data_IF_963236298395
#
_entry.id   IF_963236298395
#
_cell.length_a   1.000
_cell.length_b   1.000
_cell.length_c   1.000
_cell.angle_alpha   90.00
_cell.angle_beta   90.00
_cell.angle_gamma   90.00
#
_symmetry.space_group_name_H-M   'P 1'
#
loop_
_entity.id
_entity.type
_entity.pdbx_description
1 polymer ?
#
# COMPACT_ATOMS: atom_id res chain seq x y z
N UNK A 1 -8.34 10.00 -12.80
CA UNK A 1 -8.28 10.93 -11.67
C UNK A 1 -7.12 11.27 -11.51
N UNK A 2 -6.74 12.35 -11.01
CA UNK A 2 -5.31 13.43 -11.04
C UNK A 2 -4.45 12.30 -10.40
N UNK A 3 -3.06 12.04 -10.80
CA UNK A 3 -1.51 10.97 -10.17
C UNK A 3 -0.82 12.32 -9.88
N UNK A 4 -1.34 13.69 -10.03
CA UNK A 4 0.04 14.51 -9.27
C UNK A 4 0.43 14.40 -8.16
N UNK A 5 -0.53 13.79 -7.03
CA UNK A 5 0.27 13.86 -5.69
C UNK A 5 1.44 12.98 -5.98
N UNK A 6 1.69 11.57 -6.69
CA UNK A 6 2.78 11.07 -7.05
C UNK A 6 4.33 11.73 -6.94
N UNK A 7 3.87 12.84 -7.72
CA UNK A 7 5.00 13.80 -7.83
C UNK A 7 6.06 13.85 -6.62
N UNK A 8 4.99 14.32 -5.52
CA UNK A 8 5.97 14.29 -4.33
C UNK A 8 6.35 13.34 -3.15
N UNK A 9 5.94 11.93 -3.74
CA UNK A 9 6.39 10.81 -2.96
C UNK A 9 7.31 10.94 -2.62
N UNK A 10 8.11 10.66 -1.36
CA UNK A 10 9.55 9.99 -1.05
C UNK A 10 9.87 9.07 -1.76
N UNK A 11 9.09 7.98 -1.85
CA UNK A 11 9.35 7.25 -2.47
C UNK A 11 9.78 7.34 -3.74
N UNK A 12 9.44 8.37 -4.89
CA UNK A 12 9.61 8.56 -6.26
C UNK A 12 11.05 8.04 -7.08
N UNK A 13 11.80 8.52 -6.28
CA UNK A 13 13.37 8.07 -6.61
C UNK A 13 14.36 6.97 -5.92
N UNK A 14 13.20 6.25 -5.56
CA UNK A 14 13.74 4.97 -4.88
C UNK A 14 13.67 3.57 -5.61
N UNK A 15 14.24 2.64 -5.60
CA UNK A 15 14.22 1.46 -6.56
C UNK A 15 12.83 0.49 -6.10
N UNK A 16 11.97 0.48 -7.07
CA UNK A 16 10.38 -0.47 -6.67
C UNK A 16 11.06 -1.88 -5.91
N UNK A 17 12.30 -2.43 -6.17
CA UNK A 17 12.31 -3.52 -4.82
C UNK A 17 12.10 -3.70 -3.85
N UNK A 18 13.04 -2.26 -3.27
CA UNK A 18 12.95 -2.42 -1.73
C UNK A 18 11.31 -2.59 -1.20
N UNK A 19 10.40 -2.26 -2.11
CA UNK A 19 8.63 -2.21 -2.02
C UNK A 19 8.04 -3.16 -1.95
N UNK A 20 8.53 -4.07 -3.04
CA UNK A 20 7.87 -5.63 -3.18
C UNK A 20 8.51 -6.57 -3.00
N UNK A 21 10.11 -6.31 -2.08
CA UNK A 21 11.06 -7.96 -1.43
C UNK A 21 10.11 -7.54 0.45
N UNK A 22 9.70 -8.89 0.56
CA UNK A 22 9.01 -9.45 1.72
C UNK A 22 9.97 -9.08 3.07
N UNK A 23 11.43 -9.12 2.61
CA UNK A 23 12.64 -9.12 3.99
C UNK A 23 12.90 -7.72 3.90
N UNK A 24 12.64 -6.65 3.20
CA UNK A 24 12.47 -5.32 3.65
C UNK A 24 11.13 -4.40 3.73
N UNK A 25 10.18 -5.38 4.20
CA UNK A 25 9.03 -4.71 4.42
C UNK A 25 9.19 -3.70 5.73
N UNK A 26 9.69 -3.66 6.58
CA UNK A 26 10.09 -2.72 7.39
C UNK A 26 10.92 -1.30 7.13
N UNK A 27 11.53 -1.85 6.27
CA UNK A 27 12.70 -0.41 5.63
C UNK A 27 11.55 0.34 4.73
N UNK A 28 10.65 -0.53 3.95
CA UNK A 28 9.54 0.40 3.13
C UNK A 28 8.49 0.92 4.04
N UNK A 29 8.21 0.48 5.11
CA UNK A 29 7.31 1.15 5.80
C UNK A 29 8.30 2.60 6.27
N UNK A 30 9.16 2.49 6.59
CA UNK A 30 10.00 3.41 7.31
C UNK A 30 10.29 5.02 6.40
N UNK A 31 9.93 4.08 4.82
CA UNK A 31 10.12 5.47 3.91
C UNK A 31 8.91 6.05 3.74
N UNK A 32 7.48 5.11 3.74
CA UNK A 32 6.01 5.08 3.91
C UNK A 32 5.99 6.66 5.04
N UNK A 33 6.22 5.95 6.10
CA UNK A 33 6.21 6.97 7.33
C UNK A 33 6.64 8.36 7.25
N UNK A 34 7.72 9.00 6.86
CA UNK A 34 8.33 10.11 6.59
C UNK A 34 7.24 10.88 4.83
N UNK A 35 6.76 10.22 4.11
CA UNK A 35 6.27 10.42 3.20
C UNK A 35 4.91 11.70 3.14
N UNK A 36 4.77 12.39 2.68
CA UNK A 36 4.17 13.76 2.62
C UNK A 36 2.72 13.20 1.81
N UNK A 37 2.78 12.18 0.94
CA UNK A 37 1.53 11.67 0.33
C UNK A 37 1.07 10.53 0.88
N UNK A 38 1.90 9.90 1.92
CA UNK A 38 0.86 8.85 2.47
C UNK A 38 -0.56 8.32 2.43
N UNK A 39 -1.45 8.89 2.72
CA UNK A 39 -2.87 8.98 2.62
C UNK A 39 -3.37 9.14 1.38
N UNK A 40 -2.96 9.70 0.77
CA UNK A 40 -3.61 10.09 -0.66
C UNK A 40 -3.09 8.56 -1.38
N UNK A 41 -1.94 8.07 -1.59
CA UNK A 41 -1.58 7.04 -1.65
C UNK A 41 -2.00 5.66 -0.83
N UNK A 42 -2.48 5.58 0.22
CA UNK A 42 -3.42 4.70 0.43
C UNK A 42 -4.59 4.42 0.16
N UNK A 43 -5.09 5.57 0.10
CA UNK A 43 -6.62 5.93 -0.56
C UNK A 43 -7.11 5.32 -1.81
N UNK A 44 -5.75 5.81 -2.95
CA UNK A 44 -5.76 5.46 -4.45
C UNK A 44 -5.72 3.39 -4.52
N UNK A 45 -4.80 3.32 -3.14
CA UNK A 45 -3.72 1.34 -3.73
C UNK A 45 -5.46 0.94 -3.19
N UNK A 46 -6.23 1.75 -1.84
CA UNK A 46 -7.12 0.68 -1.25
C UNK A 46 -8.24 0.82 -2.86
N UNK A 47 -8.73 2.25 -2.88
CA UNK A 47 -9.58 2.04 -3.71
C UNK A 47 -9.51 1.45 -5.14
N UNK A 48 -8.00 1.18 -5.70
CA UNK A 48 -7.93 0.32 -6.69
C UNK A 48 -8.48 -1.38 -6.64
N UNK A 49 -7.51 -1.57 -5.25
CA UNK A 49 -7.70 -2.83 -4.40
C UNK A 49 -9.41 -3.45 -4.36
N UNK A 50 -10.61 -2.27 -3.98
CA UNK A 50 -11.83 -2.53 -3.98
C UNK A 50 -12.50 -3.21 -5.47
N UNK A 51 -12.10 -2.35 -6.88
CA UNK A 51 -13.05 -2.51 -7.78
C UNK A 51 -13.10 -3.79 -8.15
N UNK A 52 -12.40 -4.55 -7.71
CA UNK A 52 -12.56 -6.41 -7.99
C UNK A 52 -12.01 -7.41 -7.11
N UNK A 53 -12.80 -8.35 -6.32
CA UNK A 53 -12.92 -9.45 -5.57
C UNK A 53 -11.35 -10.22 -6.08
N UNK A 54 -11.00 -10.10 -7.37
CA UNK A 54 -10.05 -10.91 -8.11
C UNK A 54 -8.42 -10.08 -7.71
N UNK A 55 -8.45 -8.81 -7.26
CA UNK A 55 -7.35 -7.88 -6.71
C UNK A 55 -6.96 -8.65 -5.43
N UNK A 56 -7.84 -9.02 -4.63
CA UNK A 56 -7.39 -9.25 -3.14
C UNK A 56 -6.16 -10.68 -3.43
N UNK A 57 -5.97 -11.69 -4.47
CA UNK A 57 -4.82 -12.37 -4.83
C UNK A 57 -3.52 -11.56 -5.29
N UNK A 58 -3.95 -10.12 -5.64
CA UNK A 58 -2.32 -9.49 -5.77
C UNK A 58 -2.41 -8.35 -5.17
N UNK A 59 -2.62 -8.62 -4.35
CA UNK A 59 -2.27 -7.57 -2.64
C UNK A 59 -0.53 -8.10 -2.61
N UNK A 60 0.65 -7.37 -3.28
CA UNK A 60 1.77 -7.22 -3.33
C UNK A 60 2.30 -6.27 -2.51
N UNK A 61 3.73 -5.99 -2.50
CA UNK A 61 4.26 -5.15 -1.77
C UNK A 61 3.74 -3.88 -0.63
N UNK A 62 4.86 -3.18 -0.25
CA UNK A 62 3.92 -1.91 0.75
C UNK A 62 3.75 -0.82 -0.42
N UNK A 63 2.31 -0.30 0.10
CA UNK A 63 1.78 0.60 -0.42
C UNK A 63 0.84 1.59 0.69
N UNK A 64 1.32 2.95 0.31
CA UNK A 64 0.74 3.91 1.30
C UNK A 64 0.81 3.41 3.07
N UNK A 65 2.57 2.61 3.33
CA UNK A 65 2.47 2.59 4.72
C UNK A 65 1.91 1.11 5.00
N UNK A 66 1.57 0.25 4.14
CA UNK A 66 0.50 -0.93 4.43
C UNK A 66 1.41 -1.75 3.48
N UNK A 67 1.43 -3.34 3.99
CA UNK A 67 1.82 -4.03 3.13
C UNK A 67 0.72 -4.86 3.22
N UNK A 68 0.67 -5.78 1.78
CA UNK A 68 -0.14 -6.86 1.43
C UNK A 68 -1.12 -7.21 2.20
N UNK A 69 -0.88 -8.08 3.07
CA UNK A 69 -1.21 -8.81 4.40
C UNK A 69 -2.59 -7.69 5.54
N UNK A 70 -1.83 -6.81 5.40
CA UNK A 70 -2.56 -5.75 5.91
C UNK A 70 -3.67 -5.03 5.63
N UNK A 71 -3.61 -4.60 3.96
CA UNK A 71 -4.53 -4.32 3.24
C UNK A 71 -5.17 -5.49 3.24
N UNK A 72 -4.80 -6.51 3.10
CA UNK A 72 -6.00 -7.49 2.91
C UNK A 72 -7.25 -7.92 3.96
N UNK A 73 -6.64 -7.42 5.40
CA UNK A 73 -7.72 -6.94 6.09
C UNK A 73 -8.53 -6.22 6.46
N UNK A 74 -8.18 -4.85 5.63
CA UNK A 74 -9.07 -3.92 5.77
C UNK A 74 -9.79 -4.21 4.63
N UNK A 75 -9.89 -5.16 3.78
CA UNK A 75 -10.72 -5.24 2.89
C UNK A 75 -12.03 -6.03 3.08
N UNK A 76 -11.41 -7.27 4.29
CA UNK A 76 -11.63 -8.78 4.17
C UNK A 76 -11.38 -9.06 5.94
N UNK A 77 -12.18 -7.91 6.85
CA UNK A 77 -12.48 -7.91 8.10
C UNK A 77 -12.65 -9.06 8.63
N UNK A 78 -12.04 -10.18 9.46
CA UNK A 78 -12.55 -11.87 9.81
C UNK A 78 -13.94 -10.90 10.73
N UNK A 79 -14.87 -11.30 10.42
CA UNK A 79 -16.04 -11.48 11.06
C UNK A 79 -15.34 -12.21 12.69
N UNK A 80 -15.52 -11.27 13.61
CA UNK A 80 -15.69 -11.71 15.16
C UNK A 80 -16.71 -12.89 15.26
N UNK A 81 -16.29 -14.10 15.52
CA UNK A 81 -17.05 -15.20 15.62
C UNK A 81 -17.52 -14.99 17.51
N UNK A 82 -18.70 -14.45 17.88
CA UNK A 82 -19.05 -14.24 19.07
C UNK A 82 -19.30 -15.76 19.62
#
# INVERSE_FOLDING_TARGET
>A
MNREWRDTAACRDLGSELFFDNARTDEAKAVCSTCPVLAACRTDQLAWEAESASRRYYTVGVFGGLSGPERNRIHYPRKEVA
#
